data_IF_661092579527
#
_entry.id   IF_661092579527
#
_cell.length_a   1.000
_cell.length_b   1.000
_cell.length_c   1.000
_cell.angle_alpha   90.00
_cell.angle_beta   90.00
_cell.angle_gamma   90.00
#
_symmetry.space_group_name_H-M   'P 1'
#
loop_
_entity.id
_entity.type
_entity.pdbx_description
1 polymer ?
#
# COMPACT_ATOMS: atom_id res chain seq x y z
N UNK A 1 -27.35 -3.88 -0.55
CA UNK A 1 -27.54 -3.30 0.82
C UNK A 1 -26.09 -2.38 1.08
N UNK A 2 -26.27 -1.26 1.08
CA UNK A 2 -24.92 -0.59 1.34
C UNK A 2 -25.11 0.49 2.38
N UNK A 3 -23.68 0.65 2.73
CA UNK A 3 -24.12 1.27 4.11
C UNK A 3 -24.59 3.21 3.91
N UNK A 4 -25.86 3.52 4.90
CA UNK A 4 -26.28 5.00 4.56
C UNK A 4 -25.97 5.49 6.47
N UNK A 5 -25.63 7.26 5.79
CA UNK A 5 -25.63 7.80 7.14
C UNK A 5 -27.24 8.27 8.02
N UNK A 6 -26.60 7.68 8.98
CA UNK A 6 -27.96 7.84 10.02
C UNK A 6 -28.33 9.10 10.83
N UNK A 7 -27.40 10.38 10.35
CA UNK A 7 -27.42 11.55 10.59
C UNK A 7 -28.66 12.28 9.58
N UNK A 8 -29.40 13.00 9.98
CA UNK A 8 -29.54 14.82 8.91
C UNK A 8 -28.98 15.73 8.86
N UNK A 9 -27.25 15.40 9.80
CA UNK A 9 -26.62 16.91 9.13
C UNK A 9 -25.76 16.60 8.38
N UNK A 10 -26.08 17.00 7.44
CA UNK A 10 -24.90 16.94 5.87
C UNK A 10 -24.83 18.00 5.38
N UNK A 11 -24.95 19.06 6.09
CA UNK A 11 -24.49 20.63 5.64
C UNK A 11 -23.74 20.57 4.87
N UNK A 12 -22.36 20.46 5.94
CA UNK A 12 -21.19 20.83 5.48
C UNK A 12 -20.50 19.65 4.76
N UNK A 13 -20.85 18.16 4.77
CA UNK A 13 -20.41 17.37 4.00
C UNK A 13 -20.82 17.91 2.48
N UNK A 14 -22.36 18.12 1.92
CA UNK A 14 -23.01 18.62 0.76
C UNK A 14 -21.94 19.75 0.62
N UNK A 15 -21.45 20.72 0.96
CA UNK A 15 -21.01 21.85 0.87
C UNK A 15 -19.04 21.62 0.06
N UNK A 16 -19.00 21.03 1.21
CA UNK A 16 -17.32 19.82 0.70
C UNK A 16 -17.46 19.65 -0.86
N UNK A 17 -18.52 18.61 -0.81
CA UNK A 17 -19.31 17.77 -1.97
C UNK A 17 -18.85 18.72 -3.25
N UNK A 18 -19.67 19.79 -3.34
CA UNK A 18 -19.89 20.88 -4.07
C UNK A 18 -18.88 21.63 -4.33
N UNK A 19 -17.95 21.65 -3.32
CA UNK A 19 -16.53 22.75 -3.61
C UNK A 19 -15.79 21.77 -4.72
N UNK A 20 -15.94 20.19 -4.33
CA UNK A 20 -14.57 19.68 -4.79
C UNK A 20 -15.29 19.49 -6.32
N UNK A 21 -16.25 18.96 -6.79
CA UNK A 21 -16.92 18.93 -8.18
C UNK A 21 -16.66 19.94 -8.79
N UNK A 22 -17.00 21.47 -8.01
CA UNK A 22 -16.30 22.74 -9.33
C UNK A 22 -15.51 22.49 -9.34
N UNK A 23 -14.45 22.18 -8.49
CA UNK A 23 -13.03 22.81 -8.41
C UNK A 23 -12.19 21.58 -9.19
N UNK A 24 -12.61 20.09 -9.45
CA UNK A 24 -12.12 19.42 -10.18
C UNK A 24 -11.29 19.31 -11.38
N UNK A 25 -11.20 20.25 -11.96
CA UNK A 25 -9.69 19.90 -12.74
C UNK A 25 -8.60 21.33 -12.11
N UNK A 26 -9.08 21.59 -11.45
CA UNK A 26 -7.81 22.78 -10.11
C UNK A 26 -7.24 21.28 -9.72
N UNK A 27 -8.11 20.66 -9.00
CA UNK A 27 -7.63 19.60 -8.19
C UNK A 27 -6.69 18.60 -8.88
N UNK A 28 -6.97 18.26 -10.12
CA UNK A 28 -6.29 16.89 -10.95
C UNK A 28 -5.38 17.40 -11.16
N UNK A 29 -5.05 19.31 -11.32
CA UNK A 29 -4.17 20.09 -11.78
C UNK A 29 -2.70 19.98 -10.70
N UNK A 30 -3.52 20.52 -9.48
CA UNK A 30 -2.57 20.41 -8.58
C UNK A 30 -1.83 19.00 -8.01
N UNK A 31 -2.61 18.12 -8.10
CA UNK A 31 -2.35 16.44 -7.53
C UNK A 31 -1.44 16.19 -8.21
N UNK A 32 -1.43 16.28 -9.75
CA UNK A 32 -0.09 16.18 -10.72
C UNK A 32 1.19 16.69 -10.11
N UNK A 33 0.66 17.82 -10.04
CA UNK A 33 1.97 18.72 -9.74
C UNK A 33 2.81 18.07 -8.10
N UNK A 34 2.13 18.34 -7.47
CA UNK A 34 2.64 17.23 -6.20
C UNK A 34 3.26 15.84 -6.53
N UNK A 35 2.49 15.22 -7.33
CA UNK A 35 3.47 14.02 -7.76
C UNK A 35 4.64 14.14 -8.65
N UNK A 36 4.89 15.33 -9.43
CA UNK A 36 5.98 15.62 -9.85
C UNK A 36 7.38 16.15 -8.88
N UNK A 37 6.68 15.90 -7.66
CA UNK A 37 7.97 16.65 -6.71
C UNK A 37 7.75 15.25 -5.66
N UNK A 38 6.64 14.59 -5.63
CA UNK A 38 6.66 13.85 -4.68
C UNK A 38 6.42 12.19 -5.01
N UNK A 39 7.63 11.52 -4.85
CA UNK A 39 7.46 10.13 -5.27
C UNK A 39 6.17 9.24 -4.75
N UNK A 40 5.18 8.41 -5.25
CA UNK A 40 3.97 8.12 -4.00
C UNK A 40 5.00 6.48 -4.05
N UNK A 41 3.82 6.24 -3.15
CA UNK A 41 4.54 5.04 -2.46
C UNK A 41 4.16 3.81 -3.61
N UNK A 42 4.20 2.67 -3.81
CA UNK A 42 3.53 2.04 -4.91
C UNK A 42 3.04 1.27 -4.79
N UNK A 43 2.48 1.38 -2.95
CA UNK A 43 0.85 1.01 -3.01
C UNK A 43 0.53 1.74 -1.66
N UNK A 44 -0.75 1.79 -1.20
CA UNK A 44 -1.35 2.01 0.19
C UNK A 44 -2.36 1.92 0.42
N UNK A 45 -3.69 1.81 1.58
CA UNK A 45 -4.38 2.07 1.79
C UNK A 45 -4.99 3.52 3.25
N UNK A 46 -5.96 3.84 2.97
CA UNK A 46 -6.24 5.05 3.59
C UNK A 46 -7.96 4.63 4.24
N UNK A 47 -8.08 5.00 5.78
CA UNK A 47 -9.29 4.90 6.33
C UNK A 47 -9.50 6.04 6.48
N UNK A 48 -10.73 6.55 5.83
CA UNK A 48 -12.10 7.43 6.24
C UNK A 48 -12.84 7.85 6.82
N UNK A 49 -13.24 8.79 7.83
CA UNK A 49 -14.36 8.27 8.58
C UNK A 49 -15.14 9.64 8.03
N UNK A 50 -16.50 8.90 7.89
CA UNK A 50 -17.68 10.35 7.73
C UNK A 50 -18.71 10.19 8.42
N UNK A 51 -18.61 11.66 9.26
CA UNK A 51 -19.71 12.13 9.98
C UNK A 51 -20.38 13.03 9.76
N UNK A 52 -20.59 13.37 8.40
CA UNK A 52 -21.61 14.17 7.74
C UNK A 52 -21.07 16.06 8.38
N UNK A 53 -20.50 16.16 8.87
CA UNK A 53 -20.02 17.35 9.34
C UNK A 53 -18.64 17.59 9.14
N UNK A 54 -17.85 16.36 9.25
CA UNK A 54 -16.32 16.16 8.93
C UNK A 54 -16.29 15.13 8.31
N UNK A 55 -15.01 14.95 6.61
CA UNK A 55 -14.49 14.06 6.07
C UNK A 55 -13.21 13.45 6.37
N UNK A 56 -12.72 12.92 6.69
CA UNK A 56 -11.14 13.28 7.30
C UNK A 56 -10.53 11.61 7.59
N UNK A 57 -9.30 11.58 6.86
CA UNK A 57 -8.36 10.08 7.20
C UNK A 57 -8.46 10.17 8.74
N UNK A 58 -8.25 8.93 9.30
CA UNK A 58 -7.87 8.46 10.55
C UNK A 58 -7.07 7.37 10.50
N UNK A 59 -6.40 6.65 9.11
CA UNK A 59 -5.35 5.60 9.29
C UNK A 59 -5.12 5.84 8.18
N UNK A 60 -3.18 5.89 7.84
CA UNK A 60 -2.50 5.40 6.56
C UNK A 60 -1.69 4.44 6.95
N UNK A 61 -1.97 3.09 5.80
CA UNK A 61 -1.51 1.75 5.67
C UNK A 61 -0.24 1.61 4.62
N UNK A 62 0.79 1.78 4.51
CA UNK A 62 1.98 1.37 3.57
C UNK A 62 1.76 -0.07 3.60
N UNK A 63 1.01 -0.90 4.23
CA UNK A 63 1.51 -2.44 3.75
C UNK A 63 -0.12 -3.00 3.79
N UNK A 64 -1.17 -2.64 3.18
CA UNK A 64 -2.53 -2.69 2.97
C UNK A 64 -2.28 -4.70 2.72
N UNK A 65 -2.86 -5.07 3.65
CA UNK A 65 -3.53 -6.45 3.95
C UNK A 65 -4.90 -6.68 3.89
N UNK A 66 -5.71 -6.28 2.85
CA UNK A 66 -6.83 -6.16 2.43
C UNK A 66 -7.30 -6.16 0.72
N UNK A 67 -6.30 -6.96 -0.08
CA UNK A 67 -6.41 -6.73 -1.22
C UNK A 67 -7.59 -7.47 -2.00
N UNK A 68 -7.83 -8.83 -1.41
CA UNK A 68 -8.71 -9.79 -1.53
C UNK A 68 -9.88 -9.15 -1.54
N UNK A 69 -10.54 -7.92 -0.73
CA UNK A 69 -11.82 -6.94 -0.20
C UNK A 69 -12.04 -6.39 -1.97
N UNK A 70 -10.65 -6.21 -2.28
CA UNK A 70 -11.20 -5.57 -3.52
C UNK A 70 -12.48 -6.02 -4.99
N UNK A 71 -12.93 -4.79 -5.06
CA UNK A 71 -13.75 -5.87 -6.55
C UNK A 71 -13.24 -6.38 -7.63
N UNK A 72 -13.95 -7.47 -7.45
CA UNK A 72 -13.29 -8.04 -8.99
C UNK A 72 -13.06 -7.96 -10.19
N UNK A 73 -14.32 -6.71 -10.50
CA UNK A 73 -14.26 -6.11 -11.23
C UNK A 73 -13.59 -5.05 -12.07
N UNK A 74 -12.70 -4.56 -10.92
CA UNK A 74 -11.43 -3.72 -11.16
C UNK A 74 -10.28 -4.25 -11.12
N UNK A 75 -10.56 -5.66 -11.19
CA UNK A 75 -8.91 -5.95 -11.34
C UNK A 75 -7.99 -5.21 -12.80
N UNK A 76 -8.36 -5.51 -14.24
CA UNK A 76 -7.54 -4.58 -15.02
C UNK A 76 -7.50 -2.93 -14.33
N UNK A 77 -8.28 -2.34 -13.35
CA UNK A 77 -7.76 -0.94 -13.16
C UNK A 77 -6.31 -1.39 -12.15
N UNK A 78 -6.68 -2.22 -11.12
CA UNK A 78 -5.66 -2.64 -10.40
C UNK A 78 -4.00 -3.14 -11.04
N UNK A 79 -4.02 -3.97 -12.38
CA UNK A 79 -2.85 -4.25 -12.83
C UNK A 79 -2.68 -2.77 -13.89
N UNK A 80 -2.93 -2.13 -14.21
CA UNK A 80 -2.37 -0.84 -14.86
C UNK A 80 -2.23 -0.32 -14.01
N UNK A 81 -2.28 0.24 -12.77
CA UNK A 81 -2.14 1.23 -11.80
C UNK A 81 -0.51 0.14 -11.23
N UNK A 82 -0.86 -1.09 -10.90
CA UNK A 82 0.72 -1.75 -10.38
C UNK A 82 1.50 -1.57 -12.01
N UNK A 83 1.40 -1.71 -12.84
CA UNK A 83 2.28 -1.72 -14.18
C UNK A 83 3.08 -0.11 -13.86
N UNK A 84 1.87 1.21 -13.67
CA UNK A 84 2.33 2.14 -13.52
C UNK A 84 3.80 2.78 -12.60
N UNK A 85 2.96 2.01 -11.63
CA UNK A 85 4.41 2.25 -10.47
C UNK A 85 5.09 1.37 -10.50
N UNK A 86 5.11 0.24 -10.95
CA UNK A 86 6.49 -0.20 -11.44
C UNK A 86 7.15 0.05 -12.40
N UNK A 87 6.80 0.75 -13.61
CA UNK A 87 7.42 1.51 -14.00
C UNK A 87 8.15 2.84 -13.36
N UNK A 88 7.47 3.41 -12.88
CA UNK A 88 8.13 4.81 -12.39
C UNK A 88 9.53 4.13 -11.74
N UNK A 89 9.29 3.29 -10.75
CA UNK A 89 10.12 2.95 -9.43
C UNK A 89 11.16 1.92 -9.92
N UNK A 90 10.91 1.01 -10.89
CA UNK A 90 12.05 0.05 -11.39
C UNK A 90 11.44 -0.34 -12.92
N UNK A 91 11.48 0.22 -13.72
CA UNK A 91 11.08 0.01 -15.21
C UNK A 91 11.93 -1.42 -15.81
N UNK A 92 12.83 -1.71 -15.55
CA UNK A 92 13.34 -2.87 -15.55
C UNK A 92 13.31 -4.43 -15.01
N UNK A 93 12.17 -3.90 -14.16
CA UNK A 93 12.16 -5.31 -13.36
C UNK A 93 11.29 -6.40 -13.60
N UNK A 94 11.91 -7.49 -13.61
CA UNK A 94 11.33 -8.89 -14.44
C UNK A 94 10.93 -9.82 -12.85
N UNK A 95 12.00 -9.84 -11.75
CA UNK A 95 11.48 -10.78 -10.55
C UNK A 95 11.27 -10.16 -9.55
N UNK A 96 9.79 -9.93 -8.85
CA UNK A 96 9.79 -9.57 -7.64
C UNK A 96 9.45 -10.42 -6.55
N UNK A 97 9.75 -10.08 -5.25
CA UNK A 97 10.10 -10.90 -4.49
C UNK A 97 8.77 -10.42 -3.48
N UNK A 98 7.84 -11.12 -3.11
CA UNK A 98 6.93 -10.68 -1.92
C UNK A 98 6.91 -11.50 -0.76
N UNK A 99 7.48 -10.88 0.35
CA UNK A 99 7.75 -10.84 1.69
C UNK A 99 5.96 -10.70 2.34
N UNK A 100 5.10 -11.42 2.92
CA UNK A 100 4.35 -11.12 3.47
C UNK A 100 4.49 -10.75 4.77
N UNK A 101 3.60 -10.87 5.77
CA UNK A 101 3.11 -11.31 7.49
C UNK A 101 3.58 -12.39 7.76
N UNK A 102 4.12 -12.56 8.45
CA UNK A 102 4.10 -14.09 9.60
C UNK A 102 2.70 -14.53 9.57
N UNK A 103 2.08 -14.49 9.20
CA UNK A 103 0.44 -15.30 9.66
C UNK A 103 0.11 -16.12 8.28
N UNK A 104 1.08 -17.35 9.11
CA UNK A 104 -0.04 -18.62 8.07
C UNK A 104 -1.47 -19.03 8.21
N UNK A 105 -1.86 -19.02 9.48
CA UNK A 105 -3.34 -19.21 9.55
C UNK A 105 -3.91 -18.39 9.48
N UNK A 106 -3.95 -17.18 9.36
CA UNK A 106 -5.35 -16.23 8.91
C UNK A 106 -5.50 -16.19 7.13
N UNK A 107 -6.86 -16.95 7.04
CA UNK A 107 -7.28 -17.43 5.59
C UNK A 107 -7.47 -16.08 5.10
N UNK A 108 -8.18 -15.09 5.62
CA UNK A 108 -8.42 -13.75 4.96
C UNK A 108 -6.85 -12.92 4.44
N UNK A 109 -5.60 -13.17 5.32
CA UNK A 109 -4.55 -12.98 4.68
C UNK A 109 -3.60 -13.37 3.97
N UNK A 110 -3.89 -14.76 4.13
CA UNK A 110 -3.38 -15.78 2.72
C UNK A 110 -4.35 -15.33 1.54
N UNK A 111 -5.30 -15.06 1.44
CA UNK A 111 -6.18 -14.44 0.25
C UNK A 111 -5.95 -13.07 -0.11
N UNK A 112 -5.45 -12.26 0.56
CA UNK A 112 -4.74 -10.82 0.04
C UNK A 112 -3.29 -11.18 -0.26
N UNK A 113 -2.32 -12.32 -0.03
CA UNK A 113 -1.15 -12.49 -0.66
C UNK A 113 -1.41 -13.12 -2.30
N UNK A 114 -2.53 -13.99 -2.25
CA UNK A 114 -3.27 -14.53 -3.04
C UNK A 114 -3.39 -13.63 -4.68
N UNK A 115 -4.08 -12.54 -3.85
CA UNK A 115 -4.58 -11.42 -4.92
C UNK A 115 -2.99 -10.14 -5.25
N UNK A 116 -2.71 -10.31 -4.35
CA UNK A 116 -1.28 -8.99 -4.57
C UNK A 116 -0.30 -9.48 -5.21
N UNK A 117 -0.05 -11.50 -5.73
CA UNK A 117 0.27 -11.84 -6.54
C UNK A 117 0.10 -12.33 -7.79
N UNK A 118 -1.29 -11.88 -7.61
CA UNK A 118 -1.68 -11.73 -8.98
C UNK A 118 -1.69 -10.62 -9.86
N UNK A 119 -2.27 -9.53 -8.81
CA UNK A 119 -2.01 -8.41 -9.32
C UNK A 119 -0.60 -8.18 -10.38
N UNK A 120 0.47 -8.51 -9.54
CA UNK A 120 1.82 -7.95 -9.78
C UNK A 120 2.17 -8.99 -11.25
N UNK A 121 1.56 -10.73 -10.79
CA UNK A 121 1.65 -11.50 -12.32
C UNK A 121 1.41 -10.91 -13.47
N UNK A 122 -0.11 -10.70 -13.46
CA UNK A 122 -0.53 -9.63 -14.62
C UNK A 122 -0.23 -8.28 -14.91
N UNK A 123 0.36 -7.71 -14.40
CA UNK A 123 1.38 -6.69 -14.63
C UNK A 123 2.79 -7.08 -15.27
N UNK A 124 3.05 -8.41 -15.43
CA UNK A 124 4.54 -8.59 -16.53
C UNK A 124 5.54 -9.42 -15.45
N UNK A 125 5.23 -9.49 -14.22
CA UNK A 125 6.22 -9.52 -13.08
C UNK A 125 6.01 -11.14 -12.93
N UNK A 126 7.48 -11.57 -12.43
CA UNK A 126 7.64 -13.32 -12.61
C UNK A 126 7.66 -13.09 -10.46
N UNK A 127 6.41 -13.15 -10.27
CA UNK A 127 6.14 -13.20 -8.08
C UNK A 127 6.51 -14.06 -7.99
N UNK A 128 7.32 -14.01 -6.57
CA UNK A 128 7.75 -15.68 -5.79
C UNK A 128 7.66 -14.70 -4.35
N UNK A 129 7.57 -15.78 -3.09
CA UNK A 129 7.22 -15.48 -2.09
C UNK A 129 8.28 -16.04 -1.02
N UNK A 130 8.82 -15.45 -0.41
CA UNK A 130 9.62 -15.21 0.51
C UNK A 130 9.40 -15.04 1.89
N UNK A 131 9.38 -16.33 2.90
CA UNK A 131 8.98 -15.99 4.15
C UNK A 131 10.32 -15.14 4.73
N UNK A 132 10.06 -14.73 5.99
CA UNK A 132 10.13 -14.36 7.70
C UNK A 132 10.47 -15.63 8.02
N UNK A 133 9.63 -16.38 8.21
CA UNK A 133 9.47 -17.74 9.67
C UNK A 133 10.56 -17.88 9.50
N UNK A 134 11.19 -18.41 10.75
CA UNK A 134 12.36 -19.46 11.11
C UNK A 134 11.99 -20.85 10.52
N UNK A 135 10.71 -21.47 10.92
CA UNK A 135 10.42 -23.06 10.37
C UNK A 135 10.29 -23.21 9.16
N UNK A 136 10.02 -21.88 8.23
CA UNK A 136 10.30 -22.21 6.58
C UNK A 136 11.64 -22.57 6.03
N UNK A 137 12.07 -23.76 6.10
CA UNK A 137 13.47 -23.90 5.96
C UNK A 137 13.62 -24.84 4.72
N UNK A 138 12.22 -25.20 3.92
CA UNK A 138 12.03 -25.63 2.28
C UNK A 138 10.96 -24.88 1.90
N UNK A 139 10.77 -25.16 0.35
CA UNK A 139 9.77 -24.36 0.11
C UNK A 139 8.64 -25.10 0.27
N UNK A 140 7.43 -24.54 1.01
CA UNK A 140 6.33 -25.01 1.89
C UNK A 140 5.27 -24.53 1.19
N UNK A 141 3.90 -25.65 0.82
CA UNK A 141 2.66 -25.04 0.08
C UNK A 141 2.08 -24.88 1.54
N UNK A 142 1.27 -23.86 1.45
CA UNK A 142 0.01 -23.22 2.05
C UNK A 142 -1.13 -23.44 1.55
N UNK A 143 -1.92 -24.36 2.10
CA UNK A 143 -3.35 -24.02 1.29
C UNK A 143 -4.43 -22.72 1.89
N UNK A 144 -5.03 -22.06 0.59
CA UNK A 144 -5.97 -21.13 0.55
C UNK A 144 -7.09 -21.73 0.29
N UNK A 145 -8.37 -21.41 0.69
CA UNK A 145 -9.76 -21.69 0.56
C UNK A 145 -9.77 -21.19 -0.56
N UNK A 146 -10.25 -21.65 -1.86
CA UNK A 146 -10.92 -21.47 -3.23
C UNK A 146 -9.81 -20.51 -3.80
N UNK A 147 -8.60 -20.65 -3.44
CA UNK A 147 -7.48 -20.89 -4.66
C UNK A 147 -6.45 -21.17 -4.69
N UNK A 148 -5.69 -21.34 -5.72
CA UNK A 148 -4.52 -21.97 -5.32
C UNK A 148 -3.34 -21.79 -4.23
N UNK A 149 -2.45 -23.17 -3.98
CA UNK A 149 -1.93 -23.01 -2.39
C UNK A 149 -0.59 -22.04 -2.84
N UNK A 150 -0.47 -21.26 -1.99
CA UNK A 150 0.77 -20.44 -2.32
C UNK A 150 2.15 -21.12 -1.78
N UNK A 151 2.95 -21.19 -2.48
CA UNK A 151 4.45 -21.75 -2.29
C UNK A 151 5.55 -20.63 -1.41
N UNK A 152 5.68 -20.94 0.35
CA UNK A 152 6.09 -20.48 1.25
C UNK A 152 7.26 -20.55 1.08
N UNK A 153 8.82 -19.85 0.46
CA UNK A 153 10.20 -20.51 0.31
C UNK A 153 10.98 -19.22 0.89
N UNK A 154 12.46 -20.48 1.72
CA UNK A 154 13.04 -19.56 2.61
C UNK A 154 13.48 -18.78 1.83
N UNK A 155 13.60 -17.57 2.45
CA UNK A 155 14.77 -16.33 2.03
C UNK A 155 16.16 -16.92 2.17
N UNK A 156 17.13 -16.47 1.06
CA UNK A 156 18.39 -16.52 0.79
C UNK A 156 19.02 -15.13 1.05
N UNK A 157 20.17 -15.15 1.74
CA UNK A 157 20.95 -13.67 1.26
C UNK A 157 22.12 -14.30 0.75
N UNK A 158 22.49 -13.33 0.06
CA UNK A 158 24.13 -13.64 -0.93
C UNK A 158 24.90 -12.01 -0.80
N UNK A 159 25.28 -12.07 0.30
CA UNK A 159 26.01 -10.75 0.37
C UNK A 159 25.17 -9.25 0.36
N UNK A 160 24.89 -8.41 -0.53
CA UNK A 160 23.97 -7.29 -0.41
C UNK A 160 22.52 -7.10 -0.56
N UNK A 161 22.89 -9.01 -1.56
CA UNK A 161 21.36 -9.25 -2.05
C UNK A 161 20.45 -10.15 -0.99
N UNK A 162 19.00 -10.54 -1.54
CA UNK A 162 18.19 -10.97 -1.02
C UNK A 162 17.04 -11.50 -2.13
N UNK A 163 17.12 -13.10 -2.05
CA UNK A 163 16.23 -13.97 -3.07
C UNK A 163 15.77 -14.93 -2.18
N UNK A 164 15.88 -16.05 -3.26
CA UNK A 164 15.13 -17.55 -3.17
C UNK A 164 16.75 -18.40 -3.21
N UNK A 165 16.71 -19.60 -3.67
CA UNK A 165 17.42 -20.58 -3.99
C UNK A 165 18.04 -20.64 -5.54
N UNK A 166 16.92 -19.77 -6.52
CA UNK A 166 17.26 -19.99 -7.72
C UNK A 166 16.37 -18.53 -8.52
N UNK A 167 16.51 -18.24 -7.26
CA UNK A 167 15.45 -16.19 -7.90
C UNK A 167 16.77 -15.38 -7.37
N UNK A 168 16.94 -14.61 -7.98
CA UNK A 168 17.60 -13.04 -8.00
C UNK A 168 16.26 -12.63 -8.18
N UNK A 169 15.54 -11.15 -7.26
CA UNK A 169 14.72 -10.42 -8.02
C UNK A 169 15.86 -8.83 -7.65
N UNK A 170 15.03 -8.29 -8.51
CA UNK A 170 15.54 -6.26 -8.63
C UNK A 170 14.59 -5.90 -7.76
N UNK A 171 13.61 -6.02 -7.33
CA UNK A 171 12.81 -5.24 -6.38
C UNK A 171 11.92 -6.57 -5.53
N UNK A 172 11.99 -6.11 -4.37
CA UNK A 172 11.32 -6.97 -2.83
C UNK A 172 10.13 -6.15 -2.44
N UNK A 173 8.63 -6.25 -2.64
CA UNK A 173 8.01 -6.20 -2.08
C UNK A 173 7.37 -6.28 -1.05
N UNK A 174 7.43 -6.02 0.27
CA UNK A 174 6.78 -5.91 1.27
C UNK A 174 5.54 -5.50 1.77
N UNK A 175 5.04 -6.25 1.97
CA UNK A 175 3.53 -6.59 2.68
C UNK A 175 3.86 -7.44 4.06
N UNK A 176 4.64 -7.01 4.76
CA UNK A 176 5.01 -6.95 6.29
C UNK A 176 5.15 -5.72 6.83
N UNK A 177 4.56 -4.82 7.89
CA UNK A 177 4.96 -3.72 8.33
C UNK A 177 6.08 -3.84 9.30
N UNK A 178 6.70 -5.00 9.51
CA UNK A 178 7.79 -4.82 10.19
C UNK A 178 7.93 -4.21 11.58
N UNK A 179 6.57 -4.23 12.21
CA UNK A 179 6.15 -3.78 13.49
C UNK A 179 7.27 -3.80 14.95
N UNK A 180 7.91 -5.59 14.26
CA UNK A 180 8.69 -5.85 15.63
C UNK A 180 10.06 -4.87 15.30
N UNK A 181 10.77 -4.53 14.43
CA UNK A 181 11.56 -3.98 13.88
C UNK A 181 11.95 -4.52 12.68
N UNK A 182 13.06 -4.22 11.67
CA UNK A 182 13.62 -4.23 10.70
C UNK A 182 14.39 -6.02 10.71
N UNK A 183 14.52 -6.75 10.49
CA UNK A 183 15.64 -8.33 10.51
C UNK A 183 16.37 -7.77 9.76
N UNK A 184 17.35 -8.22 10.34
CA UNK A 184 18.90 -8.41 9.48
C UNK A 184 19.07 -8.29 8.85
N UNK A 185 18.15 -9.51 8.05
CA UNK A 185 18.31 -10.14 6.40
C UNK A 185 17.75 -9.13 5.50
N UNK A 186 16.85 -8.16 6.05
CA UNK A 186 16.38 -7.03 5.17
C UNK A 186 17.41 -6.04 5.10
N UNK A 187 18.62 -6.06 6.39
CA UNK A 187 19.47 -4.36 6.18
C UNK A 187 20.80 -4.44 5.24
N UNK A 188 20.94 -3.49 4.97
CA UNK A 188 21.77 -3.26 3.48
C UNK A 188 21.52 -3.87 1.99
N UNK A 189 20.56 -3.99 1.72
CA UNK A 189 19.97 -4.25 0.23
C UNK A 189 20.58 -3.34 -0.47
N UNK A 190 21.57 -2.79 -0.80
CA UNK A 190 21.72 -1.40 -1.38
C UNK A 190 21.30 -1.72 -3.20
N UNK A 191 21.93 -3.00 -3.68
CA UNK A 191 21.59 -3.42 -4.97
C UNK A 191 20.14 -3.88 -5.32
N UNK A 192 18.95 -3.72 -4.48
CA UNK A 192 17.63 -4.02 -4.93
C UNK A 192 16.50 -3.01 -3.80
N UNK A 193 15.83 -2.70 -4.83
CA UNK A 193 14.48 -2.10 -4.78
C UNK A 193 13.68 -2.66 -3.39
N UNK A 194 13.79 -2.27 -2.27
CA UNK A 194 12.57 -2.25 -1.20
C UNK A 194 11.40 -1.47 -1.22
N UNK A 195 10.38 -1.74 -1.13
CA UNK A 195 9.39 -1.39 -1.62
C UNK A 195 7.75 -1.39 -0.58
N UNK A 196 7.52 -0.86 0.38
CA UNK A 196 7.97 0.45 0.60
C UNK A 196 8.76 0.82 1.25
N UNK A 197 10.08 1.25 1.28
CA UNK A 197 11.46 1.79 1.74
C UNK A 197 11.27 1.42 3.38
N UNK A 198 12.27 0.78 4.30
CA UNK A 198 12.41 0.25 5.67
C UNK A 198 11.73 1.48 6.43
N UNK A 199 12.92 2.54 6.07
CA UNK A 199 12.33 3.85 7.23
C UNK A 199 11.10 4.28 6.85
N UNK A 200 10.32 3.69 5.94
CA UNK A 200 8.87 4.04 6.24
C UNK A 200 7.99 3.05 7.44
N UNK A 201 8.75 2.13 7.61
CA UNK A 201 8.27 1.17 8.18
C UNK A 201 7.61 1.28 9.63
N UNK A 202 6.82 0.63 10.86
CA UNK A 202 6.51 1.06 11.93
C UNK A 202 6.98 1.41 13.32
N UNK A 203 8.42 0.50 12.86
CA UNK A 203 9.11 0.53 13.92
C UNK A 203 10.30 2.10 13.84
N UNK A 204 9.78 3.08 13.02
CA UNK A 204 10.81 4.01 12.71
C UNK A 204 10.00 5.66 12.66
N UNK A 205 8.58 5.28 12.32
CA UNK A 205 7.53 6.21 11.86
C UNK A 205 7.03 6.61 13.34
N UNK A 206 7.45 8.34 13.54
CA UNK A 206 6.71 9.31 14.56
C UNK A 206 5.42 9.71 13.94
N UNK A 207 4.31 9.52 14.84
CA UNK A 207 3.05 9.76 13.98
C UNK A 207 2.62 10.79 14.16
N UNK A 208 3.32 11.81 14.63
CA UNK A 208 3.73 13.58 14.99
C UNK A 208 4.08 13.91 13.99
N UNK A 209 5.13 13.31 12.88
CA UNK A 209 5.37 14.08 12.01
C UNK A 209 4.86 13.86 10.86
N UNK A 210 3.39 12.66 10.52
CA UNK A 210 2.63 12.14 9.55
C UNK A 210 1.64 13.27 9.63
N UNK A 211 1.60 13.56 10.97
CA UNK A 211 0.26 14.35 11.54
C UNK A 211 0.54 15.87 10.75
N UNK A 212 1.97 16.26 11.37
CA UNK A 212 2.58 17.64 10.54
C UNK A 212 2.77 17.77 9.41
N UNK A 213 2.79 16.87 8.49
CA UNK A 213 2.85 16.49 6.94
C UNK A 213 1.37 16.73 6.18
N UNK A 214 0.67 15.68 6.96
CA UNK A 214 -1.02 15.94 6.58
C UNK A 214 -1.35 17.43 6.92
N UNK A 215 -1.17 17.98 8.07
CA UNK A 215 -1.60 19.72 7.93
C UNK A 215 -0.77 19.96 7.25
N UNK A 216 -0.39 19.79 6.79
CA UNK A 216 0.30 21.15 5.41
C UNK A 216 -0.32 21.16 4.02
N UNK A 217 -0.25 19.14 4.25
CA UNK A 217 -1.20 19.22 2.88
C UNK A 217 -3.05 19.49 2.85
N UNK A 218 -3.41 19.52 3.97
CA UNK A 218 -4.65 19.63 4.07
C UNK A 218 -5.04 21.25 3.92
N UNK A 219 -3.80 21.79 4.50
CA UNK A 219 -3.94 23.32 4.57
C UNK A 219 -3.95 24.10 3.03
N UNK A 220 -2.94 23.49 2.12
CA UNK A 220 -2.65 23.89 0.76
C UNK A 220 -4.15 23.73 -0.26
N UNK A 221 -4.45 22.16 0.63
CA UNK A 221 -5.50 21.70 -0.63
C UNK A 221 -6.84 22.55 -0.01
N UNK A 222 -6.92 23.36 1.31
CA UNK A 222 -8.33 23.90 1.66
C UNK A 222 -7.79 25.32 0.92
N UNK A 223 -7.18 26.06 0.98
CA UNK A 223 -6.74 27.12 0.66
C UNK A 223 -7.21 26.82 -0.99
N UNK A 224 -6.36 25.92 -1.86
CA UNK A 224 -6.90 25.34 -3.16
C UNK A 224 -8.58 26.08 -3.38
N UNK A 225 -8.83 25.07 -2.93
CA UNK A 225 -10.68 25.08 -3.09
C UNK A 225 -11.23 26.08 -2.04
N UNK A 226 -11.21 26.34 -1.46
CA UNK A 226 -11.51 27.82 -0.43
C UNK A 226 -12.78 26.68 0.41
N UNK A 227 -11.91 25.84 1.14
CA UNK A 227 -12.46 25.44 2.51
C UNK A 227 -12.03 25.58 3.97
N UNK A 228 -12.82 25.59 4.90
CA UNK A 228 -11.87 25.56 6.84
C UNK A 228 -11.15 24.07 6.03
N UNK A 229 -10.10 24.14 6.70
CA UNK A 229 -8.68 22.87 6.30
C UNK A 229 -9.60 21.61 7.68
N UNK A 230 -10.33 22.04 8.77
CA UNK A 230 -10.90 21.07 9.60
C UNK A 230 -11.53 20.77 9.02
N UNK A 231 -12.55 20.41 7.76
CA UNK A 231 -13.40 19.89 7.09
C UNK A 231 -12.77 18.40 6.58
N UNK A 232 -11.67 18.53 6.47
CA UNK A 232 -10.45 17.33 5.68
C UNK A 232 -9.23 16.85 6.84
N UNK A 233 -9.17 17.58 7.95
CA UNK A 233 -8.06 17.28 8.75
C UNK A 233 -8.56 16.96 10.36
N UNK A 234 -8.16 16.17 10.48
CA UNK A 234 -8.66 15.37 12.24
C UNK A 234 -8.19 16.17 13.06
N UNK A 235 -6.82 17.20 13.20
CA UNK A 235 -6.53 17.60 14.02
C UNK A 235 -7.05 19.23 13.64
#
# INVERSE_FOLDING_TARGET
MVPHLTTALTGPLAELEARILSASATIEHWLRGQWQEHEPPIYGSVDLRNSGFKLAPVDTNLFPGGFNNLNPQFMPLCVQAAMAAIEKICPNARNLLLIPENHTRNVFYLQNVVRLQTIFRQAGLNVRIGSLLPDIDRPTKVEVPDHPPLLLEPLVRRGSRLGLADFDPCTILLNNDLSAGVPEILRGLDEQFVLPPLHAGWATRRKSRHFAAYDRVAQEFAELIGIDPWLVNPY
#
